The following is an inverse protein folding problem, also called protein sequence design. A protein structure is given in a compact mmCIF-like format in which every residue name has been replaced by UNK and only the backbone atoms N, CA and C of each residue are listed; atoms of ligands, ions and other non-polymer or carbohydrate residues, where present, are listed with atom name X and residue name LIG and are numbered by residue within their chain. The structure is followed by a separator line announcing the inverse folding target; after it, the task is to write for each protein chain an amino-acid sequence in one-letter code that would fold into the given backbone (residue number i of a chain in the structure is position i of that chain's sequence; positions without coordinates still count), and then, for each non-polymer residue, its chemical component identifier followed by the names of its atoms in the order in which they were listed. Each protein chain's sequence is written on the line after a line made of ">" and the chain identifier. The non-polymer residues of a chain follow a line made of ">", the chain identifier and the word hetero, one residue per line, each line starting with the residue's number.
data_IF_317630942869
#
_entry.id   IF_317630942869
#
_cell.length_a   1.000
_cell.length_b   1.000
_cell.length_c   1.000
_cell.angle_alpha   90.00
_cell.angle_beta   90.00
_cell.angle_gamma   90.00
#
_symmetry.space_group_name_H-M   'P 1'
#
loop_
_entity.id
_entity.type
_entity.pdbx_description
1 polymer ?
#
# COMPACT_ATOMS: atom_id res chain seq x y z
N UNK A 1 5.39 -23.58 8.35
CA UNK A 1 6.34 -23.00 7.22
C UNK A 1 7.95 -21.92 7.24
N UNK A 2 7.10 -20.89 7.59
CA UNK A 2 8.44 -19.89 7.90
C UNK A 2 9.50 -20.41 8.66
N UNK A 3 8.98 -20.93 9.95
CA UNK A 3 10.16 -21.36 10.99
C UNK A 3 10.47 -22.61 10.45
N UNK A 4 9.94 -23.93 9.58
CA UNK A 4 10.69 -24.93 9.06
C UNK A 4 11.42 -24.64 7.95
N UNK A 5 11.33 -23.72 7.06
CA UNK A 5 12.20 -23.42 6.23
C UNK A 5 13.83 -22.26 6.47
N UNK A 6 13.54 -21.91 7.87
CA UNK A 6 14.35 -21.46 8.59
C UNK A 6 15.55 -22.36 9.26
N UNK A 7 14.69 -23.26 9.83
CA UNK A 7 15.41 -24.65 10.47
C UNK A 7 16.38 -25.57 9.70
N UNK A 8 15.49 -25.42 7.91
CA UNK A 8 16.70 -26.52 7.22
C UNK A 8 17.83 -25.72 6.66
N UNK A 9 17.19 -24.12 6.72
CA UNK A 9 18.64 -23.37 6.12
C UNK A 9 19.49 -23.33 6.83
N UNK A 10 19.26 -23.49 8.26
CA UNK A 10 20.36 -23.35 9.11
C UNK A 10 20.88 -24.84 9.13
N UNK A 11 20.31 -25.90 8.99
CA UNK A 11 20.95 -27.21 8.78
C UNK A 11 21.97 -27.40 8.03
N UNK A 12 21.27 -26.88 6.50
CA UNK A 12 21.89 -27.02 5.26
C UNK A 12 23.57 -26.26 5.85
N UNK A 13 23.40 -24.76 6.17
CA UNK A 13 24.46 -24.22 6.59
C UNK A 13 25.65 -24.80 7.50
N UNK A 14 25.10 -25.64 8.14
CA UNK A 14 26.22 -26.21 9.17
C UNK A 14 25.96 -25.35 10.58
N UNK A 15 24.70 -24.82 10.55
CA UNK A 15 24.55 -23.85 11.62
C UNK A 15 23.76 -24.32 12.91
N UNK A 16 23.93 -23.92 14.20
CA UNK A 16 23.48 -23.78 15.44
C UNK A 16 22.13 -23.31 14.86
N UNK A 17 20.69 -24.31 15.17
CA UNK A 17 19.10 -24.07 15.47
C UNK A 17 19.15 -22.92 16.56
N UNK A 18 18.38 -22.07 16.52
CA UNK A 18 18.03 -21.65 17.74
C UNK A 18 16.42 -21.54 17.99
N UNK A 19 15.96 -20.87 19.49
CA UNK A 19 14.26 -21.28 19.28
C UNK A 19 13.66 -20.39 18.84
N UNK A 20 12.77 -20.49 17.72
CA UNK A 20 12.36 -19.35 17.04
C UNK A 20 10.96 -18.29 18.19
N UNK A 21 11.11 -17.31 18.43
CA UNK A 21 10.57 -16.14 18.94
C UNK A 21 9.03 -15.29 17.74
N UNK A 22 9.33 -15.88 16.55
CA UNK A 22 8.36 -15.23 15.53
C UNK A 22 6.92 -15.06 16.06
N UNK A 23 6.53 -16.17 16.57
CA UNK A 23 4.96 -15.93 17.15
C UNK A 23 5.08 -15.31 18.06
N UNK A 24 5.37 -14.68 18.64
CA UNK A 24 5.34 -13.91 19.77
C UNK A 24 5.68 -12.42 19.19
N UNK A 25 6.16 -12.51 18.08
CA UNK A 25 7.00 -11.08 17.82
C UNK A 25 6.01 -10.16 17.16
N UNK A 26 5.60 -8.84 17.01
CA UNK A 26 4.57 -8.58 16.22
C UNK A 26 4.83 -7.80 14.98
N UNK A 27 4.18 -7.95 13.99
CA UNK A 27 5.00 -7.49 12.64
C UNK A 27 4.35 -5.63 12.56
N UNK A 28 5.44 -5.35 12.08
CA UNK A 28 5.45 -3.60 12.58
C UNK A 28 5.14 -3.41 13.47
N UNK A 29 5.13 -1.75 13.43
CA UNK A 29 4.56 -1.01 14.69
C UNK A 29 3.05 -1.36 15.32
N UNK A 30 3.00 -2.40 15.32
CA UNK A 30 1.25 -2.60 15.97
C UNK A 30 1.65 -3.05 17.67
N UNK A 31 1.23 -2.14 18.08
CA UNK A 31 0.39 -1.88 19.55
C UNK A 31 -1.19 -2.32 19.78
N UNK A 32 -1.67 -2.68 20.93
CA UNK A 32 -3.10 -3.06 20.64
C UNK A 32 -3.14 -2.45 22.13
N UNK A 33 -5.06 -1.76 22.37
CA UNK A 33 -5.80 -2.42 21.06
C UNK A 33 -5.92 -0.93 19.89
N UNK A 34 -6.60 -1.20 19.25
CA UNK A 34 -6.82 -0.20 18.04
C UNK A 34 -8.83 -0.17 17.77
N UNK A 35 -9.17 0.80 17.86
CA UNK A 35 -10.32 1.16 17.34
C UNK A 35 -10.71 0.55 15.68
N UNK A 36 -11.28 -0.22 15.72
CA UNK A 36 -11.51 -0.27 14.19
C UNK A 36 -12.71 0.84 13.40
N UNK A 37 -13.36 1.32 14.35
CA UNK A 37 -13.99 2.26 14.14
C UNK A 37 -13.21 3.83 13.38
N UNK A 38 -12.12 3.95 14.00
CA UNK A 38 -11.09 5.07 13.69
C UNK A 38 -10.92 5.08 12.06
N UNK A 39 -10.73 6.31 11.70
CA UNK A 39 -9.92 6.21 9.73
C UNK A 39 -8.48 5.82 10.45
N UNK A 40 -8.32 5.17 9.18
CA UNK A 40 -6.51 4.69 9.00
C UNK A 40 -6.49 3.77 9.87
N UNK A 41 -7.26 2.70 10.51
CA UNK A 41 -7.24 2.12 11.83
C UNK A 41 -5.96 0.91 10.94
N UNK A 42 -6.11 0.82 9.80
CA UNK A 42 -5.55 -0.78 8.87
C UNK A 42 -3.68 -0.38 9.25
N UNK A 43 -3.58 0.82 9.47
CA UNK A 43 -2.12 1.64 9.40
C UNK A 43 -1.75 1.27 11.11
N UNK A 44 -2.25 0.78 11.44
CA UNK A 44 -2.19 0.84 13.80
C UNK A 44 -1.71 2.30 13.82
N UNK A 45 -0.36 2.13 14.23
CA UNK A 45 0.16 3.12 14.95
C UNK A 45 0.75 4.14 14.13
N UNK A 46 1.19 3.80 12.76
CA UNK A 46 1.50 4.95 11.72
C UNK A 46 1.01 5.22 11.19
N UNK A 47 -0.85 5.11 11.71
CA UNK A 47 -1.40 6.10 11.57
C UNK A 47 -1.53 7.92 11.77
N UNK A 48 -0.73 7.46 12.83
CA UNK A 48 0.12 9.20 13.26
C UNK A 48 0.73 9.91 12.11
N UNK A 49 1.32 9.37 11.34
CA UNK A 49 2.48 10.09 10.74
C UNK A 49 1.28 10.06 9.19
N UNK A 50 0.49 9.55 8.82
CA UNK A 50 -0.70 9.59 7.57
C UNK A 50 -1.24 10.83 8.00
N UNK A 51 -1.99 10.83 9.57
CA UNK A 51 -2.75 11.94 10.14
C UNK A 51 -2.00 13.61 9.65
N UNK A 52 -0.52 13.71 10.04
CA UNK A 52 0.25 14.84 10.35
C UNK A 52 0.56 15.39 8.83
N UNK A 53 0.31 14.30 7.89
CA UNK A 53 0.14 14.94 6.38
C UNK A 53 -1.15 15.59 6.29
N UNK A 54 -1.90 15.15 6.74
CA UNK A 54 -3.50 15.56 6.29
C UNK A 54 -3.68 16.89 6.76
N UNK A 55 -2.95 16.93 7.88
CA UNK A 55 -3.21 18.60 8.48
C UNK A 55 -3.07 19.59 7.36
N UNK A 56 -2.62 19.29 6.26
CA UNK A 56 -1.85 20.31 5.23
C UNK A 56 -2.84 19.88 4.39
N UNK A 57 -3.74 21.00 3.48
CA UNK A 57 -5.12 20.84 2.78
C UNK A 57 -4.86 19.64 1.85
N UNK A 58 -3.19 19.95 0.46
CA UNK A 58 -3.33 19.62 -0.40
C UNK A 58 -3.35 17.72 -0.13
N UNK A 59 -2.85 17.41 1.07
CA UNK A 59 -2.63 16.10 1.62
C UNK A 59 -4.22 15.05 1.64
N UNK A 60 -4.53 16.21 2.40
CA UNK A 60 -6.03 15.45 2.94
C UNK A 60 -7.21 15.27 1.85
N UNK A 61 -6.97 15.59 0.56
CA UNK A 61 -7.66 15.14 -0.53
C UNK A 61 -7.59 13.97 -1.39
N UNK A 62 -9.10 14.13 -1.48
CA UNK A 62 -9.24 12.29 -2.09
C UNK A 62 -8.81 12.21 -3.17
N UNK A 63 -8.17 10.47 -3.71
CA UNK A 63 -7.68 10.73 -4.91
C UNK A 63 -9.14 10.51 -5.59
N UNK A 64 -10.49 10.11 -5.00
CA UNK A 64 -11.24 10.01 -5.66
C UNK A 64 -12.83 10.06 -4.72
N UNK A 65 -13.89 10.88 -5.61
CA UNK A 65 -14.67 11.67 -4.85
C UNK A 65 -15.68 10.42 -3.43
N UNK A 66 -15.79 9.48 -4.59
CA UNK A 66 -16.85 8.27 -3.67
C UNK A 66 -16.13 7.58 -3.16
N UNK A 67 -14.69 7.96 -2.87
CA UNK A 67 -14.16 6.87 -1.80
C UNK A 67 -12.87 7.49 -0.09
N UNK A 68 -12.83 6.97 0.74
CA UNK A 68 -12.26 8.12 1.38
C UNK A 68 -10.47 8.30 1.65
N UNK A 69 -9.78 7.24 0.16
CA UNK A 69 -8.34 7.35 0.10
C UNK A 69 -7.79 8.78 -0.20
N UNK A 70 -7.10 9.38 0.45
CA UNK A 70 -6.41 10.53 0.07
C UNK A 70 -4.85 10.10 -0.20
N UNK A 71 -4.79 11.39 -0.52
CA UNK A 71 -2.99 11.78 -1.51
C UNK A 71 -1.81 11.22 -0.32
N UNK A 72 -2.37 11.52 0.83
CA UNK A 72 -1.39 11.29 2.37
C UNK A 72 -1.64 9.95 2.40
N UNK A 73 -2.07 8.65 2.03
CA UNK A 73 -2.02 7.30 1.83
C UNK A 73 -1.28 6.98 1.03
N UNK A 74 -1.14 7.46 -0.31
CA UNK A 74 -0.36 7.09 -1.42
C UNK A 74 0.94 7.44 -1.23
N UNK A 75 0.97 8.61 -0.10
CA UNK A 75 2.39 9.31 0.04
C UNK A 75 3.26 8.15 0.96
N UNK A 76 2.17 8.04 2.15
CA UNK A 76 2.65 6.38 2.67
C UNK A 76 3.03 5.29 1.66
N UNK A 77 2.45 4.79 1.11
CA UNK A 77 2.52 3.57 0.11
C UNK A 77 3.86 3.58 -0.35
N UNK A 78 4.07 4.97 -0.83
CA UNK A 78 5.27 5.00 -1.60
C UNK A 78 6.51 5.30 -0.85
N UNK A 79 6.63 5.71 0.53
CA UNK A 79 7.56 6.04 1.21
C UNK A 79 8.03 5.08 2.29
N UNK A 80 6.87 4.52 2.40
CA UNK A 80 7.16 3.34 3.65
C UNK A 80 6.77 1.88 3.19
N UNK A 81 6.14 1.75 2.33
CA UNK A 81 5.40 0.71 1.89
C UNK A 81 6.01 -0.17 0.46
N UNK A 82 6.91 0.72 -0.24
CA UNK A 82 7.62 0.34 -1.40
C UNK A 82 6.57 0.19 -2.43
N UNK A 83 5.83 1.11 -2.58
CA UNK A 83 4.80 1.14 -3.55
C UNK A 83 5.64 1.38 -4.98
N UNK A 84 5.66 0.99 -5.81
CA UNK A 84 6.31 1.14 -7.11
C UNK A 84 5.65 1.00 -8.44
N UNK A 85 4.37 0.85 -8.35
CA UNK A 85 3.51 0.73 -9.23
C UNK A 85 1.91 1.71 -9.07
N UNK A 86 1.37 1.82 -9.72
CA UNK A 86 0.30 2.42 -9.59
C UNK A 86 -1.22 1.25 -9.17
N UNK A 87 -0.25 -0.01 -9.95
CA UNK A 87 -1.13 -1.39 -9.16
C UNK A 87 -1.19 -1.75 -7.38
N UNK A 88 0.11 -1.53 -7.13
CA UNK A 88 0.59 -1.41 -6.14
C UNK A 88 -0.12 -0.80 -5.46
N UNK A 89 -0.65 0.65 -5.77
CA UNK A 89 -1.73 1.08 -4.60
C UNK A 89 -3.02 0.52 -4.93
N UNK A 90 -3.76 1.07 -5.85
CA UNK A 90 -4.87 0.55 -5.97
C UNK A 90 -5.31 -0.73 -5.84
N UNK A 91 -4.80 -1.63 -6.34
CA UNK A 91 -4.78 -3.37 -5.86
C UNK A 91 -4.58 -3.89 -5.08
N UNK A 92 -3.65 -3.85 -4.38
CA UNK A 92 -2.83 -4.45 -3.20
C UNK A 92 -2.60 -3.41 -1.96
N UNK A 93 -2.65 -2.55 -1.48
CA UNK A 93 -2.57 -1.31 -0.35
C UNK A 93 -4.08 -1.07 -0.43
N UNK A 94 -4.57 -0.34 -0.90
CA UNK A 94 -5.84 0.28 -0.98
C UNK A 94 -7.29 -0.68 -1.54
N UNK A 95 -7.30 -1.72 -2.22
CA UNK A 95 -7.85 -2.73 -3.03
C UNK A 95 -8.86 -2.23 -3.85
N UNK A 96 -8.87 -0.67 -3.92
CA UNK A 96 -9.71 0.02 -4.46
C UNK A 96 -10.17 -0.89 -5.63
N UNK A 97 -9.39 -0.96 -6.97
CA UNK A 97 -9.51 -2.01 -8.06
C UNK A 97 -10.60 -3.03 -7.63
N UNK A 98 -10.04 -4.07 -6.54
CA UNK A 98 -10.97 -5.32 -6.15
C UNK A 98 -12.79 -4.56 -5.94
N UNK A 99 -13.09 -3.86 -5.44
CA UNK A 99 -14.16 -2.92 -4.48
C UNK A 99 -14.89 -2.34 -5.67
N UNK A 100 -14.19 -1.23 -6.94
CA UNK A 100 -14.99 -0.76 -7.73
C UNK A 100 -13.89 -0.71 -8.76
N UNK A 101 -13.50 -1.08 -9.95
CA UNK A 101 -12.43 -0.92 -10.93
C UNK A 101 -12.84 0.12 -11.74
N UNK A 102 -13.95 0.94 -11.97
CA UNK A 102 -14.30 2.14 -12.45
C UNK A 102 -13.50 3.07 -11.91
N UNK A 103 -14.25 3.19 -10.22
CA UNK A 103 -13.02 4.19 -9.63
C UNK A 103 -11.81 3.94 -9.26
N UNK A 104 -11.05 3.35 -9.65
CA UNK A 104 -9.74 2.66 -9.68
C UNK A 104 -9.21 3.64 -10.66
N UNK A 105 -10.00 3.00 -12.14
CA UNK A 105 -9.35 3.53 -13.08
C UNK A 105 -9.81 4.87 -13.41
N UNK A 106 -10.35 5.92 -12.65
CA UNK A 106 -10.79 6.91 -12.65
C UNK A 106 -9.13 8.42 -11.62
N UNK A 107 -9.21 7.04 -10.59
CA UNK A 107 -7.75 7.61 -9.38
C UNK A 107 -6.81 7.25 -10.14
N UNK A 108 -6.14 6.13 -11.30
CA UNK A 108 -5.18 6.11 -11.61
C UNK A 108 -4.34 7.29 -12.23
N UNK A 109 -4.40 8.54 -12.78
CA UNK A 109 -4.25 9.35 -13.55
C UNK A 109 -3.53 10.47 -12.26
N UNK A 110 -4.46 10.67 -10.93
CA UNK A 110 -4.01 10.88 -9.76
C UNK A 110 -2.85 10.24 -9.03
N UNK A 111 -3.18 9.32 -9.04
CA UNK A 111 -2.29 8.35 -8.27
C UNK A 111 -1.06 8.32 -9.04
N UNK A 112 -0.76 8.06 -10.42
CA UNK A 112 0.13 7.86 -11.26
C UNK A 112 0.88 9.21 -11.08
N UNK A 113 0.71 10.72 -11.41
CA UNK A 113 1.24 11.67 -11.22
C UNK A 113 1.87 12.09 -9.54
N UNK A 114 0.88 11.39 -8.79
CA UNK A 114 1.64 11.91 -7.54
C UNK A 114 2.79 10.84 -6.74
N UNK A 115 2.69 9.37 -7.23
CA UNK A 115 3.87 8.82 -7.30
C UNK A 115 5.19 8.58 -7.96
N UNK A 116 4.60 9.83 -9.25
CA UNK A 116 6.12 10.49 -10.38
C UNK A 116 6.62 11.46 -9.42
N UNK A 117 6.07 12.08 -8.65
CA UNK A 117 6.35 13.42 -8.20
C UNK A 117 7.39 12.36 -6.60
N UNK A 118 7.15 11.74 -6.15
CA UNK A 118 7.90 11.46 -5.13
C UNK A 118 9.29 10.25 -5.42
N UNK A 119 8.35 9.56 -6.49
CA UNK A 119 9.59 8.80 -7.23
C UNK A 119 10.92 8.82 -8.63
N UNK A 120 10.67 10.58 -8.46
CA UNK A 120 11.70 11.11 -9.52
C UNK A 120 11.06 10.66 -10.56
N UNK A 121 9.99 10.20 -11.51
CA UNK A 121 9.52 10.26 -12.59
C UNK A 121 8.83 11.08 -13.50
N UNK A 122 9.32 10.45 -15.03
CA UNK A 122 8.69 11.69 -15.63
C UNK A 122 7.04 11.57 -16.00
N UNK A 123 6.77 12.23 -17.24
CA UNK A 123 5.94 12.12 -18.37
C UNK A 123 5.10 10.65 -18.62
N UNK A 124 5.87 10.50 -19.02
CA UNK A 124 6.09 9.34 -19.68
C UNK A 124 6.03 8.16 -18.78
N UNK A 125 6.99 7.97 -17.62
CA UNK A 125 6.23 6.75 -16.80
C UNK A 125 4.98 7.05 -15.94
N UNK A 126 4.03 8.72 -16.23
CA UNK A 126 2.79 8.40 -15.53
C UNK A 126 2.14 7.77 -16.66
N UNK A 127 1.86 8.08 -17.84
CA UNK A 127 1.34 7.50 -19.30
C UNK A 127 1.64 6.03 -18.90
N UNK A 128 2.95 5.64 -18.80
CA UNK A 128 2.89 4.43 -19.01
C UNK A 128 2.48 3.08 -18.23
N UNK A 129 2.20 3.81 -16.70
CA UNK A 129 1.16 3.30 -15.22
C UNK A 129 -0.08 3.46 -15.53
N UNK A 130 -0.70 4.55 -16.20
CA UNK A 130 -2.01 4.80 -16.47
C UNK A 130 -2.50 3.60 -17.65
N UNK A 131 -1.76 3.54 -18.53
CA UNK A 131 -2.23 2.33 -19.15
C UNK A 131 -1.71 0.81 -19.46
N UNK A 132 -1.32 0.90 -18.05
CA UNK A 132 -0.95 -0.37 -17.59
C UNK A 132 -1.60 -0.63 -16.82
N UNK A 133 -2.05 -0.16 -15.83
CA UNK A 133 -2.78 -0.14 -14.96
C UNK A 133 -4.42 -0.85 -15.39
N UNK A 134 -4.91 0.32 -16.78
CA UNK A 134 -6.04 0.07 -17.16
C UNK A 134 -6.54 -1.29 -17.86
N UNK A 135 -5.43 -2.01 -18.63
CA UNK A 135 -5.53 -3.30 -19.01
C UNK A 135 -5.86 -4.08 -18.17
N UNK A 136 -5.06 -4.43 -16.61
CA UNK A 136 -5.66 -4.69 -15.96
C UNK A 136 -7.09 -4.98 -15.64
N UNK A 137 -7.37 -3.17 -15.06
CA UNK A 137 -8.35 -3.31 -14.75
C UNK A 137 -9.71 -3.09 -15.54
N UNK A 138 -9.78 -3.57 -16.65
CA UNK A 138 -10.78 -3.87 -17.36
C UNK A 138 -11.13 -5.23 -17.46
N UNK A 139 -10.57 -6.24 -16.80
CA UNK A 139 -10.56 -7.68 -15.89
C UNK A 139 -11.43 -7.82 -15.32
N UNK A 140 -11.68 -6.66 -14.35
CA UNK A 140 -12.73 -6.45 -13.16
C UNK A 140 -13.99 -6.08 -13.71
N UNK A 141 -14.49 -5.21 -14.98
CA UNK A 141 -15.55 -4.89 -15.33
C UNK A 141 -16.63 -5.85 -15.26
N UNK A 142 -17.30 -6.05 -15.06
CA UNK A 142 -18.76 -7.12 -15.22
C UNK A 142 -19.40 -6.71 -16.62
N UNK A 143 -19.40 -7.25 -17.49
CA UNK A 143 -20.24 -7.50 -18.93
C UNK A 143 -21.51 -7.37 -18.69
#
# INVERSE_FOLDING_TARGET
>A
MAQDAVDNAVFVAGGKKLACKTKQLPIGNWQKPLDKTVRLFEYGNDAAVIRSWMQQPNWAELIHPNYSYTKAEIRWHVEAEMAMTVEDVLARRIRLLFLDAKAAMEAAPIVAALMAELLQKDQHWQETQVNSFRVVAQQYLLS
#
